data_IF_398115830859
#
_entry.id   IF_398115830859
#
_cell.length_a   1.000
_cell.length_b   1.000
_cell.length_c   1.000
_cell.angle_alpha   90.00
_cell.angle_beta   90.00
_cell.angle_gamma   90.00
#
_symmetry.space_group_name_H-M   'P 1'
#
loop_
_entity.id
_entity.type
_entity.pdbx_description
1 polymer ?
#
# COMPACT_ATOMS: atom_id res chain seq x y z
N UNK A 1 13.71 -4.67 -6.79
CA UNK A 1 12.55 -3.62 -5.94
C UNK A 1 11.31 -4.81 -4.88
N UNK A 2 11.41 -4.22 -3.83
CA UNK A 2 10.27 -5.14 -3.22
C UNK A 2 8.97 -5.09 -3.42
N UNK A 3 8.10 -5.65 -3.91
CA UNK A 3 6.66 -5.15 -4.13
C UNK A 3 6.26 -5.74 -2.45
N UNK A 4 4.95 -5.10 -2.47
CA UNK A 4 4.01 -5.40 -1.00
C UNK A 4 2.71 -5.09 -1.65
N UNK A 5 1.70 -6.17 -0.75
CA UNK A 5 0.03 -5.77 -1.20
C UNK A 5 -0.13 -4.64 0.04
N UNK A 6 -1.07 -3.89 -0.75
CA UNK A 6 -1.68 -2.81 0.81
C UNK A 6 -3.56 -2.96 0.07
N UNK A 7 -4.09 -2.64 1.02
CA UNK A 7 -5.60 -2.53 0.87
C UNK A 7 -5.87 -0.93 1.04
N UNK A 8 -6.37 -0.64 -0.34
CA UNK A 8 -6.67 1.20 -0.29
C UNK A 8 -7.71 1.46 1.01
N UNK A 9 -8.01 2.51 1.67
CA UNK A 9 -8.97 2.85 2.63
C UNK A 9 -10.27 3.44 1.88
N UNK A 10 -9.65 4.06 -0.29
CA UNK A 10 -10.65 4.76 -0.64
C UNK A 10 -10.59 4.55 -1.81
N UNK A 11 -10.81 4.78 -2.66
CA UNK A 11 -10.92 5.21 -4.16
C UNK A 11 -10.09 6.00 -4.38
N UNK A 12 -8.78 5.57 -5.37
CA UNK A 12 -7.91 6.84 -5.64
C UNK A 12 -7.20 6.59 -7.04
N UNK A 13 -6.78 7.58 -7.73
CA UNK A 13 -5.37 6.91 -8.62
C UNK A 13 -4.36 7.47 -8.15
N UNK A 14 -3.34 6.47 -8.36
CA UNK A 14 -1.75 6.63 -7.73
C UNK A 14 -1.15 6.37 -9.08
N UNK A 15 0.65 6.86 -9.03
CA UNK A 15 1.44 6.51 -9.39
C UNK A 15 2.23 5.91 -8.45
N UNK A 16 2.04 4.36 -8.44
CA UNK A 16 3.09 3.48 -7.64
C UNK A 16 4.42 3.43 -8.17
N UNK A 17 4.77 3.01 -9.53
CA UNK A 17 6.21 3.28 -10.25
C UNK A 17 6.65 5.04 -10.74
N UNK A 18 5.83 5.90 -10.26
CA UNK A 18 6.01 7.11 -10.64
C UNK A 18 5.27 7.62 -11.79
N UNK A 19 6.26 6.45 -12.91
CA UNK A 19 5.42 6.67 -14.24
C UNK A 19 3.99 6.76 -14.60
N UNK A 20 3.32 5.43 -14.43
CA UNK A 20 2.35 4.59 -14.57
C UNK A 20 1.31 4.70 -13.59
N UNK A 21 0.05 5.62 -14.15
CA UNK A 21 -1.27 5.52 -13.08
C UNK A 21 -1.99 4.50 -13.08
N UNK A 22 -2.38 4.17 -11.87
CA UNK A 22 -2.93 3.05 -11.10
C UNK A 22 -3.99 3.33 -10.66
N UNK A 23 -5.70 2.66 -11.13
CA UNK A 23 -6.86 3.24 -10.14
C UNK A 23 -6.56 2.24 -8.92
N UNK A 24 -6.57 2.98 -7.84
CA UNK A 24 -6.62 1.79 -6.61
C UNK A 24 -7.89 1.81 -6.14
N UNK A 25 -8.74 0.75 -6.15
CA UNK A 25 -10.01 0.77 -5.38
C UNK A 25 -10.25 0.21 -4.09
N UNK A 26 -11.05 1.14 -3.09
CA UNK A 26 -11.38 0.67 -1.59
C UNK A 26 -11.30 -0.64 -1.93
N UNK A 27 -10.80 -1.27 -0.42
CA UNK A 27 -10.72 -2.39 -0.05
C UNK A 27 -10.26 -3.62 -0.96
N UNK A 28 -9.65 -3.67 -2.34
CA UNK A 28 -9.25 -4.14 -3.33
C UNK A 28 -7.76 -4.46 -3.13
N UNK A 29 -7.32 -5.32 -2.57
CA UNK A 29 -5.73 -5.66 -2.93
C UNK A 29 -4.90 -5.68 -3.65
N UNK A 30 -4.21 -4.29 -3.78
CA UNK A 30 -3.00 -4.02 -5.03
C UNK A 30 -1.39 -3.94 -4.18
N UNK A 31 -0.45 -4.44 -5.46
CA UNK A 31 0.44 -5.22 -5.24
C UNK A 31 1.10 -3.23 -5.91
N UNK A 32 2.03 -2.93 -5.06
CA UNK A 32 2.83 -1.62 -4.84
C UNK A 32 4.45 -1.81 -4.76
N UNK A 33 5.35 -0.95 -5.28
CA UNK A 33 6.56 -0.84 -4.40
C UNK A 33 6.66 -0.59 -2.87
N UNK A 34 7.64 -1.49 -2.15
CA UNK A 34 7.52 -0.84 -0.55
C UNK A 34 7.67 0.53 -0.22
N UNK A 35 8.37 1.78 -0.77
CA UNK A 35 8.26 2.76 -1.19
C UNK A 35 7.04 3.47 -1.03
N UNK A 36 6.08 3.10 -2.12
CA UNK A 36 4.97 3.51 -2.16
C UNK A 36 4.03 3.66 -1.18
N UNK A 37 4.05 1.88 -1.03
CA UNK A 37 3.09 1.69 0.16
C UNK A 37 3.19 2.04 1.98
N UNK A 38 4.47 2.33 2.02
CA UNK A 38 5.01 3.28 2.72
C UNK A 38 4.60 4.31 3.33
N UNK A 39 4.49 5.48 1.78
CA UNK A 39 3.84 6.69 1.70
C UNK A 39 2.25 6.71 2.30
N UNK A 40 1.58 5.25 1.37
CA UNK A 40 0.21 5.32 1.85
C UNK A 40 -0.57 4.81 3.14
N UNK A 41 0.46 4.66 3.70
CA UNK A 41 0.29 3.91 4.93
C UNK A 41 0.47 5.07 5.97
N UNK A 42 1.67 5.51 5.73
CA UNK A 42 2.04 7.08 6.44
C UNK A 42 0.79 8.11 6.63
N UNK A 43 0.33 8.70 5.75
CA UNK A 43 -1.06 9.16 5.22
C UNK A 43 -2.24 8.44 5.03
N UNK A 44 -2.45 7.40 6.19
CA UNK A 44 -3.70 6.82 6.42
C UNK A 44 -4.43 6.14 4.99
N UNK A 45 -4.15 6.40 3.53
CA UNK A 45 -4.90 6.30 2.15
C UNK A 45 -4.79 4.80 2.38
N UNK A 46 -3.93 3.80 2.53
CA UNK A 46 -4.25 2.60 2.47
C UNK A 46 -3.42 1.44 3.74
N UNK A 47 -4.41 0.34 4.24
CA UNK A 47 -3.41 -0.09 5.09
C UNK A 47 -2.55 -1.52 4.16
N UNK A 48 -1.13 -1.86 4.85
CA UNK A 48 -0.73 -2.88 4.59
C UNK A 48 -0.73 -4.20 5.39
N UNK A 49 -1.17 -4.85 4.11
CA UNK A 49 -1.49 -6.50 4.68
C UNK A 49 -0.22 -6.98 5.31
N UNK A 50 0.11 -6.64 6.59
CA UNK A 50 1.00 -7.72 7.03
C UNK A 50 1.44 -8.74 6.91
N UNK A 51 2.19 -9.28 6.11
CA UNK A 51 2.79 -10.69 6.10
C UNK A 51 3.28 -10.44 7.79
N UNK A 52 2.86 -11.08 8.33
CA UNK A 52 2.49 -11.47 9.95
C UNK A 52 4.26 -11.36 10.40
N UNK A 53 4.48 -10.18 11.02
CA UNK A 53 5.74 -10.41 12.20
C UNK A 53 4.89 -9.39 13.15
N UNK A 54 4.70 -10.46 13.76
CA UNK A 54 5.56 -10.69 14.92
C UNK A 54 4.79 -9.50 15.91
N UNK A 55 4.27 -9.90 17.18
CA UNK A 55 3.67 -8.70 18.19
C UNK A 55 5.04 -7.84 18.89
N UNK A 56 4.39 -6.78 19.26
CA UNK A 56 5.00 -5.93 20.08
C UNK A 56 5.26 -6.82 21.30
N UNK A 57 6.90 -5.96 21.60
CA UNK A 57 7.74 -6.26 22.37
C UNK A 57 8.64 -5.10 22.37
N UNK A 58 9.19 -4.63 23.47
CA UNK A 58 9.34 -4.05 24.85
C UNK A 58 9.78 -2.50 24.59
#
# INVERSE_FOLDING_TARGET
MAVVRVIPSQDFDGYPDGIKKVSFQAGVEASVPEHYAKLLTDKGMATRKKSKATPDNE
#
